data_IF_424832908959
#
_entry.id   IF_424832908959
#
_cell.length_a   1.000
_cell.length_b   1.000
_cell.length_c   1.000
_cell.angle_alpha   90.00
_cell.angle_beta   90.00
_cell.angle_gamma   90.00
#
_symmetry.space_group_name_H-M   'P 1'
#
loop_
_entity.id
_entity.type
_entity.pdbx_description
1 polymer ?
#
# COMPACT_ATOMS: atom_id res chain seq x y z
N UNK A 1 -23.25 22.99 4.54
CA UNK A 1 -24.16 21.65 3.64
C UNK A 1 -23.16 20.85 2.54
N UNK A 2 -22.50 21.22 1.78
CA UNK A 2 -21.72 20.17 1.09
C UNK A 2 -20.16 20.07 2.04
N UNK A 3 -19.73 20.63 2.88
CA UNK A 3 -18.73 20.32 3.38
C UNK A 3 -19.00 19.98 5.01
N UNK A 4 -20.25 20.33 5.37
CA UNK A 4 -20.59 19.04 5.96
C UNK A 4 -21.10 17.85 6.26
N UNK A 5 -21.63 17.43 5.18
CA UNK A 5 -22.06 16.17 4.49
C UNK A 5 -20.93 15.74 4.13
N UNK A 6 -19.52 15.95 3.56
CA UNK A 6 -18.66 15.40 3.36
C UNK A 6 -17.60 14.75 4.69
N UNK A 7 -17.71 16.00 5.71
CA UNK A 7 -17.51 15.59 7.17
C UNK A 7 -17.95 14.38 7.45
N UNK A 8 -19.30 14.53 7.70
CA UNK A 8 -20.30 13.66 8.00
C UNK A 8 -19.90 12.06 7.24
N UNK A 9 -19.21 12.26 5.94
CA UNK A 9 -19.18 10.85 5.35
C UNK A 9 -17.30 10.33 5.86
N UNK A 10 -16.76 11.07 5.83
CA UNK A 10 -16.03 11.13 6.57
C UNK A 10 -15.37 10.23 7.73
N UNK A 11 -16.00 10.97 8.82
CA UNK A 11 -16.47 10.15 9.94
C UNK A 11 -16.70 8.90 9.56
N UNK A 12 -17.29 8.77 8.95
CA UNK A 12 -18.35 7.26 9.14
C UNK A 12 -16.49 6.49 8.89
N UNK A 13 -15.92 6.56 8.97
CA UNK A 13 -14.83 5.83 8.66
C UNK A 13 -14.69 5.00 7.11
N UNK A 14 -13.47 4.01 6.93
CA UNK A 14 -13.73 3.11 5.55
C UNK A 14 -14.60 2.36 5.84
N UNK A 15 -15.23 1.75 7.03
CA UNK A 15 -15.76 -0.01 7.25
C UNK A 15 -16.78 0.39 6.99
N UNK A 16 -17.48 1.80 7.02
CA UNK A 16 -18.89 2.20 6.19
C UNK A 16 -18.69 2.91 4.72
N UNK A 17 -18.11 3.63 4.62
CA UNK A 17 -17.76 4.95 3.44
C UNK A 17 -18.11 3.60 2.51
N UNK A 18 -16.75 3.25 2.42
CA UNK A 18 -16.55 1.85 1.21
C UNK A 18 -17.98 1.22 0.82
N UNK A 19 -18.49 0.26 1.47
CA UNK A 19 -19.59 -0.15 1.05
C UNK A 19 -20.86 0.77 0.81
N UNK A 20 -20.57 1.86 1.12
CA UNK A 20 -22.42 3.20 1.03
C UNK A 20 -21.43 3.39 -0.45
N UNK A 21 -20.32 3.83 -0.99
CA UNK A 21 -19.79 4.63 -2.27
C UNK A 21 -20.30 3.12 -3.07
N UNK A 22 -19.45 1.93 -2.81
CA UNK A 22 -19.61 0.62 -3.77
C UNK A 22 -21.47 0.38 -3.64
N UNK A 23 -22.35 0.41 -3.08
CA UNK A 23 -23.95 0.24 -2.95
C UNK A 23 -24.17 1.29 -4.64
N UNK A 24 -23.81 2.52 -4.00
CA UNK A 24 -24.23 3.75 -5.39
C UNK A 24 -23.47 3.24 -6.71
N UNK A 25 -22.32 3.28 -6.35
CA UNK A 25 -21.69 2.43 -7.96
C UNK A 25 -22.17 1.74 -8.57
N UNK A 26 -22.48 0.31 -7.79
CA UNK A 26 -23.09 -0.54 -8.37
C UNK A 26 -24.39 -0.39 -8.82
N UNK A 27 -25.19 0.47 -8.04
CA UNK A 27 -26.58 1.06 -8.90
C UNK A 27 -26.31 1.90 -10.19
N UNK A 28 -25.43 2.12 -10.28
CA UNK A 28 -24.78 3.29 -11.40
C UNK A 28 -24.51 2.36 -12.39
N UNK A 29 -24.03 1.39 -12.33
CA UNK A 29 -23.63 0.12 -12.97
C UNK A 29 -25.06 -1.04 -13.81
N UNK A 30 -26.13 -0.52 -13.21
CA UNK A 30 -27.11 -1.12 -13.26
C UNK A 30 -27.38 -2.31 -12.76
N UNK A 31 -26.78 -2.71 -11.78
CA UNK A 31 -27.45 -3.72 -10.98
C UNK A 31 -28.39 -4.18 -10.06
N UNK A 32 -29.20 -5.06 -9.94
CA UNK A 32 -30.57 -4.49 -8.94
C UNK A 32 -30.04 -4.00 -7.28
N UNK A 33 -31.44 -3.16 -6.91
CA UNK A 33 -30.86 -3.01 -5.36
C UNK A 33 -30.40 -3.81 -4.55
N UNK A 34 -30.84 -5.03 -4.36
CA UNK A 34 -30.68 -6.18 -3.74
C UNK A 34 -29.24 -6.82 -3.48
N UNK A 35 -28.89 -6.49 -5.15
CA UNK A 35 -27.36 -7.41 -5.52
C UNK A 35 -26.48 -6.35 -5.02
N UNK A 36 -26.95 -5.22 -5.07
CA UNK A 36 -26.20 -3.94 -4.45
C UNK A 36 -25.97 -3.59 -2.86
N UNK A 37 -26.70 -4.09 -2.37
CA UNK A 37 -26.49 -4.01 -1.23
C UNK A 37 -26.15 -5.55 -0.14
N UNK A 38 -26.38 -6.86 -0.84
CA UNK A 38 -25.42 -7.09 -0.66
C UNK A 38 -24.20 -7.39 -0.98
N UNK A 39 -23.71 -7.18 -2.27
CA UNK A 39 -22.27 -7.29 -2.50
C UNK A 39 -21.68 -6.26 -1.75
N UNK A 40 -22.21 -4.77 -1.29
CA UNK A 40 -21.35 -3.48 -0.63
C UNK A 40 -21.57 -4.23 1.13
N UNK A 41 -22.74 -4.73 1.52
CA UNK A 41 -22.49 -6.06 2.87
C UNK A 41 -21.22 -6.57 3.08
N UNK A 42 -20.82 -7.28 2.31
CA UNK A 42 -20.12 -8.72 2.00
C UNK A 42 -18.48 -8.11 1.94
N UNK A 43 -18.70 -6.78 1.47
CA UNK A 43 -17.42 -5.83 1.26
C UNK A 43 -17.12 -5.39 2.27
N UNK A 44 -18.08 -4.47 2.76
CA UNK A 44 -18.10 -4.12 4.38
C UNK A 44 -17.47 -4.80 5.32
N UNK A 45 -18.39 -6.04 5.89
CA UNK A 45 -17.93 -7.31 6.47
C UNK A 45 -16.48 -7.72 6.55
N UNK A 46 -15.52 -7.74 4.89
CA UNK A 46 -15.08 -7.94 5.26
C UNK A 46 -13.77 -6.92 4.99
N UNK A 47 -13.68 -5.73 5.41
CA UNK A 47 -12.91 -4.66 5.66
C UNK A 47 -13.11 -4.56 7.13
N UNK A 48 -14.08 -5.00 8.07
CA UNK A 48 -14.40 -5.55 9.31
C UNK A 48 -13.26 -6.25 9.71
N UNK A 49 -12.91 -7.40 8.71
CA UNK A 49 -12.38 -8.75 9.08
C UNK A 49 -10.75 -8.57 9.06
N UNK A 50 -10.44 -7.86 8.04
CA UNK A 50 -9.05 -6.60 8.22
C UNK A 50 -9.05 -5.85 8.92
N UNK A 51 -9.71 -5.30 9.22
CA UNK A 51 -9.42 -4.43 10.80
C UNK A 51 -9.27 -5.19 11.39
N UNK A 52 -9.86 -6.51 12.17
CA UNK A 52 -9.46 -7.02 13.48
C UNK A 52 -8.28 -7.52 12.72
N UNK A 53 -7.89 -8.00 12.07
CA UNK A 53 -6.50 -9.06 12.16
C UNK A 53 -5.45 -7.93 12.23
N UNK A 54 -5.86 -6.74 11.48
CA UNK A 54 -4.57 -5.64 11.53
C UNK A 54 -4.21 -4.88 12.94
N UNK A 55 -5.99 -5.09 13.60
CA UNK A 55 -5.83 -4.53 15.02
C UNK A 55 -4.96 -5.45 16.03
N UNK A 56 -5.13 -6.89 15.77
CA UNK A 56 -4.30 -7.86 16.60
C UNK A 56 -2.92 -7.51 16.19
N UNK A 57 -2.73 -7.52 14.75
CA UNK A 57 -1.15 -7.58 15.08
C UNK A 57 -0.95 -5.94 15.44
N UNK A 58 -1.67 -4.77 15.57
CA UNK A 58 -0.94 -3.62 16.11
C UNK A 58 -1.05 -4.27 17.76
N UNK A 59 -1.77 -4.24 18.71
CA UNK A 59 -2.16 -4.73 19.84
C UNK A 59 -0.90 -5.72 20.06
N UNK A 60 -0.36 -6.98 19.41
CA UNK A 60 0.26 -8.03 19.89
C UNK A 60 2.13 -7.38 19.34
N UNK A 61 2.15 -6.74 17.91
CA UNK A 61 3.34 -7.02 17.31
C UNK A 61 4.12 -5.45 17.99
N UNK A 62 3.28 -4.64 17.74
CA UNK A 62 3.54 -3.12 18.17
C UNK A 62 4.07 -3.03 19.38
N UNK A 63 3.56 -3.34 20.49
CA UNK A 63 4.41 -3.12 21.77
C UNK A 63 5.34 -4.39 21.79
N UNK A 64 5.73 -5.64 21.45
CA UNK A 64 7.13 -6.33 20.69
C UNK A 64 8.04 -5.53 20.62
N UNK A 65 7.87 -4.44 19.24
CA UNK A 65 8.38 -3.66 18.67
C UNK A 65 9.52 -2.80 19.69
N UNK A 66 8.73 -2.04 20.79
CA UNK A 66 8.64 -1.08 21.69
C UNK A 66 9.49 -1.54 22.34
N UNK A 67 9.15 -3.01 22.56
CA UNK A 67 10.15 -3.29 23.85
C UNK A 67 11.68 -3.78 23.31
N UNK A 68 11.60 -4.09 21.94
CA UNK A 68 12.93 -4.59 21.28
C UNK A 68 13.68 -3.45 21.62
N UNK A 69 13.13 -2.20 21.04
CA UNK A 69 13.75 -0.81 20.77
C UNK A 69 14.60 -0.59 22.40
N UNK A 70 13.59 -0.79 23.25
CA UNK A 70 14.08 -0.43 24.15
C UNK A 70 15.10 -1.50 24.83
N UNK A 71 14.92 -2.81 24.75
CA UNK A 71 16.05 -3.93 24.84
C UNK A 71 17.61 -3.40 24.09
N UNK A 72 17.07 -3.32 22.97
CA UNK A 72 18.29 -2.99 22.29
C UNK A 72 19.17 -1.50 22.61
N UNK A 73 18.52 -0.83 23.45
CA UNK A 73 18.74 0.40 23.69
C UNK A 73 18.97 1.36 22.11
N UNK A 74 17.70 1.29 21.76
CA UNK A 74 18.10 1.91 20.14
C UNK A 74 17.63 3.48 20.46
N UNK A 75 18.53 4.73 20.10
CA UNK A 75 18.60 5.64 20.41
C UNK A 75 17.69 6.55 19.04
N UNK A 76 16.76 6.01 18.70
CA UNK A 76 15.49 6.77 17.69
C UNK A 76 14.82 7.60 18.62
N UNK A 77 14.25 8.72 18.74
CA UNK A 77 13.32 9.65 19.20
C UNK A 77 12.39 10.11 19.18
N UNK A 78 12.14 9.89 17.47
CA UNK A 78 10.60 10.00 16.70
C UNK A 78 9.93 8.81 16.48
N UNK A 79 8.87 8.95 17.19
CA UNK A 79 8.05 7.44 16.59
C UNK A 79 6.93 7.86 15.47
N UNK A 80 7.05 6.97 15.05
CA UNK A 80 6.33 6.75 13.78
C UNK A 80 4.73 6.35 14.24
N UNK A 81 3.81 6.88 14.25
CA UNK A 81 2.43 7.21 13.52
C UNK A 81 1.87 6.41 13.03
N UNK A 82 2.54 5.69 12.30
CA UNK A 82 2.06 4.86 11.09
C UNK A 82 0.55 5.66 10.57
N UNK A 83 -0.23 4.48 9.28
CA UNK A 83 -0.97 5.34 8.64
C UNK A 83 -2.57 5.49 9.20
N UNK A 84 -2.93 4.95 10.46
CA UNK A 84 -3.73 5.36 11.56
C UNK A 84 -3.91 6.50 12.35
N UNK A 85 -2.65 6.62 12.28
CA UNK A 85 -2.35 8.24 12.84
C UNK A 85 -2.14 9.39 11.68
N UNK A 86 -1.74 8.89 10.47
CA UNK A 86 -1.35 10.15 9.63
C UNK A 86 -2.47 10.66 8.59
N UNK A 87 -3.49 9.19 8.65
CA UNK A 87 -5.04 9.82 7.70
C UNK A 87 -5.69 10.69 8.72
N UNK A 88 -5.90 10.35 9.60
CA UNK A 88 -6.93 11.90 10.76
C UNK A 88 -6.49 12.97 10.28
N UNK A 89 -4.76 12.71 10.73
CA UNK A 89 -3.98 14.57 10.87
C UNK A 89 -4.22 15.01 9.21
N UNK A 90 -4.40 13.97 7.90
CA UNK A 90 -4.53 14.52 6.76
C UNK A 90 -5.75 14.88 6.20
N UNK A 91 -7.36 14.59 6.86
CA UNK A 91 -8.31 14.35 6.67
C UNK A 91 -8.27 15.93 7.59
N UNK A 92 -7.80 16.56 8.74
CA UNK A 92 -7.85 17.75 9.58
C UNK A 92 -7.25 18.72 8.52
N UNK A 93 -6.61 18.18 7.63
CA UNK A 93 -6.03 19.59 6.91
C UNK A 93 -6.70 20.47 6.27
N UNK A 94 -6.33 21.68 5.84
CA UNK A 94 -6.89 22.71 4.65
C UNK A 94 -6.88 22.21 3.30
N UNK A 95 -6.13 20.97 3.40
CA UNK A 95 -6.40 20.65 1.42
C UNK A 95 -7.61 19.42 1.31
N UNK A 96 -7.84 19.13 2.53
CA UNK A 96 -8.68 17.57 2.48
C UNK A 96 -10.24 18.32 1.84
N UNK A 97 -10.15 19.62 2.14
CA UNK A 97 -12.02 19.69 1.78
C UNK A 97 -11.81 19.54 -0.12
N UNK A 98 -10.89 19.93 -0.74
CA UNK A 98 -11.17 19.91 -2.34
C UNK A 98 -10.31 18.68 -2.78
N UNK A 99 -9.72 18.08 -2.13
CA UNK A 99 -8.87 16.95 -2.25
C UNK A 99 -9.89 15.87 -3.44
N UNK A 100 -10.61 15.37 -2.55
CA UNK A 100 -11.76 14.73 -3.10
C UNK A 100 -12.32 14.75 -4.41
N UNK A 101 -12.87 16.31 -4.95
CA UNK A 101 -13.33 16.65 -6.10
C UNK A 101 -11.97 16.85 -7.17
N UNK A 102 -10.83 16.85 -6.90
CA UNK A 102 -9.44 17.19 -7.75
C UNK A 102 -8.92 16.01 -7.99
N UNK A 103 -9.15 14.91 -6.90
CA UNK A 103 -8.72 13.59 -7.24
C UNK A 103 -9.53 12.85 -7.80
N UNK A 104 -10.80 13.11 -7.89
CA UNK A 104 -11.92 12.44 -8.89
C UNK A 104 -12.33 13.04 -10.42
N UNK A 105 -11.80 14.02 -10.57
CA UNK A 105 -11.64 14.66 -11.62
C UNK A 105 -10.31 14.67 -12.40
N UNK A 106 -9.70 14.38 -11.83
CA UNK A 106 -7.91 13.58 -12.16
C UNK A 106 -8.37 12.54 -12.82
N UNK A 107 -8.89 11.52 -11.65
CA UNK A 107 -9.21 10.32 -12.79
C UNK A 107 -10.53 10.44 -13.75
N UNK A 108 -11.39 11.00 -13.81
CA UNK A 108 -12.20 11.23 -15.07
C UNK A 108 -11.54 11.81 -15.80
N UNK A 109 -10.81 12.82 -15.74
CA UNK A 109 -9.85 13.29 -16.82
C UNK A 109 -9.31 12.06 -17.64
N UNK A 110 -8.51 11.31 -16.71
CA UNK A 110 -7.41 10.17 -17.49
C UNK A 110 -8.07 9.28 -18.47
N UNK A 111 -9.45 9.12 -17.16
CA UNK A 111 -10.05 7.77 -18.13
C UNK A 111 -10.67 8.30 -19.88
N UNK A 112 -10.99 10.08 -19.80
CA UNK A 112 -11.87 10.32 -21.17
C UNK A 112 -10.59 10.64 -22.14
N UNK A 113 -9.31 11.02 -21.40
CA UNK A 113 -8.12 11.19 -22.52
C UNK A 113 -7.46 9.61 -22.44
N UNK A 114 -7.84 8.29 -22.01
CA UNK A 114 -7.26 7.00 -22.16
C UNK A 114 -5.77 7.04 -21.70
N UNK A 115 -5.66 7.84 -20.78
CA UNK A 115 -4.39 7.79 -20.36
C UNK A 115 -4.51 6.58 -18.65
N UNK A 116 -5.43 5.95 -17.98
CA UNK A 116 -5.12 4.73 -17.58
C UNK A 116 -7.16 4.37 -17.42
N UNK A 117 -6.62 3.14 -17.16
CA UNK A 117 -7.79 1.85 -17.30
C UNK A 117 -8.75 2.14 -16.05
N UNK A 118 -7.85 2.59 -15.38
CA UNK A 118 -8.80 2.37 -13.45
C UNK A 118 -9.25 3.33 -13.33
N UNK A 119 -11.04 3.04 -12.70
CA UNK A 119 -11.23 3.68 -12.30
C UNK A 119 -11.70 3.60 -11.21
N UNK A 120 -11.02 4.57 -10.07
CA UNK A 120 -11.09 4.29 -8.89
C UNK A 120 -12.40 4.82 -8.08
N UNK A 121 -12.58 3.80 -7.20
CA UNK A 121 -14.07 3.78 -6.32
C UNK A 121 -13.63 3.77 -4.94
N UNK A 122 -12.57 3.78 -4.37
CA UNK A 122 -11.94 3.83 -3.07
C UNK A 122 -11.70 5.31 -2.84
N UNK A 123 -12.60 5.95 -2.47
CA UNK A 123 -12.69 7.59 -2.00
C UNK A 123 -11.84 7.50 -0.38
N UNK A 124 -11.62 6.54 0.15
CA UNK A 124 -11.02 6.70 1.32
C UNK A 124 -9.59 7.16 1.24
N UNK A 125 -9.03 5.96 0.52
CA UNK A 125 -7.66 6.04 -0.22
C UNK A 125 -6.98 7.60 -0.77
N UNK A 126 -8.17 8.46 -0.71
CA UNK A 126 -7.77 9.87 -1.16
C UNK A 126 -6.83 10.55 -0.34
N UNK A 127 -6.93 9.66 0.64
CA UNK A 127 -6.36 10.73 2.08
C UNK A 127 -4.55 10.46 1.24
N UNK A 128 -4.23 9.61 0.45
CA UNK A 128 -2.82 9.54 0.45
C UNK A 128 -2.17 10.64 -0.61
N UNK A 129 -2.74 10.91 -1.32
CA UNK A 129 -2.56 12.23 -2.36
C UNK A 129 -2.88 13.75 -1.65
N UNK A 130 -3.88 13.13 -0.86
CA UNK A 130 -4.42 14.48 0.19
C UNK A 130 -2.87 14.98 1.05
N UNK A 131 -2.82 13.37 1.07
CA UNK A 131 -1.38 13.95 2.58
C UNK A 131 -0.25 14.64 1.75
N UNK A 132 0.21 14.03 0.76
CA UNK A 132 0.82 15.15 -0.63
C UNK A 132 0.51 16.44 -0.37
N UNK A 133 -0.49 16.83 -1.16
CA UNK A 133 -0.70 18.00 -1.08
C UNK A 133 -0.64 19.02 0.07
N UNK A 134 -1.02 18.18 1.39
CA UNK A 134 -0.55 18.73 2.43
C UNK A 134 0.29 19.52 3.40
N UNK A 135 1.57 18.60 3.14
CA UNK A 135 2.60 18.42 2.88
C UNK A 135 3.61 19.27 1.87
N UNK A 136 2.93 19.34 0.83
CA UNK A 136 3.69 20.09 -0.28
C UNK A 136 2.76 22.03 -0.07
N UNK A 137 1.63 22.02 0.58
CA UNK A 137 0.93 23.42 1.15
C UNK A 137 2.33 24.23 2.16
N UNK A 138 2.36 22.77 3.54
CA UNK A 138 3.18 23.18 4.58
C UNK A 138 4.53 23.51 4.02
N UNK A 139 5.27 23.05 3.17
CA UNK A 139 6.44 23.00 2.88
C UNK A 139 6.37 24.50 1.83
N UNK A 140 5.85 25.31 1.37
CA UNK A 140 5.65 26.08 0.35
C UNK A 140 4.96 27.44 0.54
N UNK A 141 4.12 27.11 1.80
CA UNK A 141 3.05 28.21 2.11
C UNK A 141 1.87 28.65 1.05
N UNK A 142 1.88 27.61 0.11
CA UNK A 142 1.17 27.72 -1.02
C UNK A 142 0.05 26.78 -1.29
N UNK A 143 -0.92 27.11 -1.30
CA UNK A 143 -2.73 26.37 -1.01
C UNK A 143 -2.80 25.85 -2.57
N UNK A 144 -2.56 26.52 -3.49
CA UNK A 144 -2.53 25.82 -4.93
C UNK A 144 -1.11 25.04 -5.53
N UNK A 145 -0.07 24.81 -4.67
CA UNK A 145 0.94 24.27 -5.31
C UNK A 145 0.67 22.79 -4.38
N UNK A 146 -0.35 23.00 -3.02
CA UNK A 146 -0.77 21.86 -2.12
C UNK A 146 -1.81 21.44 -3.49
N UNK A 147 -2.56 21.91 -4.02
CA UNK A 147 -3.45 21.26 -5.16
C UNK A 147 -2.99 20.41 -6.12
N UNK A 148 -1.89 21.22 -6.57
CA UNK A 148 -1.51 20.44 -7.72
C UNK A 148 -0.36 19.27 -7.19
N UNK A 149 0.63 19.34 -5.97
CA UNK A 149 0.80 18.17 -5.38
C UNK A 149 -0.16 16.99 -5.26
N UNK A 150 -1.96 17.01 -4.64
CA UNK A 150 -3.15 16.17 -4.87
C UNK A 150 -2.87 15.83 -6.44
N UNK A 151 -2.94 16.73 -7.24
CA UNK A 151 -3.15 16.27 -8.97
C UNK A 151 -2.28 15.38 -9.47
N UNK A 152 -0.74 15.58 -9.25
CA UNK A 152 0.39 14.89 -9.89
C UNK A 152 0.25 13.69 -9.05
N UNK A 153 0.33 13.27 -7.59
CA UNK A 153 0.04 12.69 -7.05
C UNK A 153 -1.06 11.25 -7.43
N UNK A 154 -2.26 11.81 -7.38
CA UNK A 154 -3.39 11.21 -7.87
C UNK A 154 -3.11 10.61 -9.70
N UNK A 155 -2.47 11.56 -10.21
CA UNK A 155 -2.58 11.41 -11.64
C UNK A 155 -1.50 10.34 -11.61
N UNK A 156 -0.24 10.04 -10.87
CA UNK A 156 0.76 9.23 -10.90
C UNK A 156 0.09 7.64 -10.10
N UNK A 157 -0.59 7.95 -9.41
CA UNK A 157 -0.91 6.56 -8.40
C UNK A 157 -1.73 5.76 -9.44
N UNK A 158 -2.89 6.29 -9.96
CA UNK A 158 -4.05 6.10 -10.84
C UNK A 158 -3.09 5.17 -12.22
N UNK A 159 -1.74 5.52 -12.75
CA UNK A 159 -1.14 5.04 -13.77
C UNK A 159 -0.10 4.03 -12.82
N UNK A 160 -0.17 4.29 -11.84
CA UNK A 160 0.45 2.76 -10.94
C UNK A 160 -0.43 1.91 -11.11
N UNK A 161 -1.46 1.62 -10.66
CA UNK A 161 -2.08 0.66 -10.89
C UNK A 161 -2.61 0.43 -12.07
N UNK A 162 -2.79 0.93 -13.11
CA UNK A 162 -2.64 0.42 -14.19
C UNK A 162 -1.50 -0.29 -15.34
N UNK A 163 -0.72 0.13 -14.69
CA UNK A 163 0.95 -0.72 -15.35
C UNK A 163 1.17 -2.02 -14.28
N UNK A 164 0.61 -2.49 -12.90
CA UNK A 164 0.77 -3.09 -11.99
C UNK A 164 -0.50 -4.20 -12.20
N UNK A 165 -1.88 -3.76 -13.32
CA UNK A 165 -2.65 -4.76 -13.15
C UNK A 165 -2.39 -6.09 -13.57
N UNK A 166 -1.53 -6.08 -14.38
CA UNK A 166 -1.36 -7.79 -14.43
C UNK A 166 -0.65 -8.26 -13.42
N UNK A 167 0.14 -8.04 -12.67
CA UNK A 167 0.54 -7.99 -11.39
C UNK A 167 -0.75 -8.79 -10.43
N UNK A 168 -1.35 -7.69 -10.28
CA UNK A 168 -2.69 -8.31 -9.72
C UNK A 168 -3.76 -9.13 -9.86
N UNK A 169 -3.74 -9.29 -11.45
CA UNK A 169 -4.49 -10.55 -11.93
C UNK A 169 -3.56 -11.63 -12.13
N UNK A 170 -2.75 -11.94 -12.10
CA UNK A 170 -2.07 -13.14 -12.35
C UNK A 170 -1.28 -13.35 -11.00
N UNK A 171 -0.64 -12.92 -10.09
CA UNK A 171 0.08 -13.55 -8.88
C UNK A 171 -1.12 -13.11 -7.64
N UNK A 172 -2.19 -12.30 -7.59
CA UNK A 172 -2.82 -12.28 -6.36
C UNK A 172 -4.72 -12.55 -6.85
N UNK A 173 -4.64 -13.01 -8.44
CA UNK A 173 -5.92 -13.78 -8.80
C UNK A 173 -7.42 -12.40 -8.32
N UNK A 174 -6.97 -11.42 -8.58
CA UNK A 174 -7.93 -10.24 -8.26
C UNK A 174 -8.37 -9.39 -9.55
N UNK A 175 -9.19 -10.29 -10.40
CA UNK A 175 -9.71 -10.44 -12.36
C UNK A 175 -10.23 -8.41 -12.17
N UNK A 176 -9.80 -7.85 -12.84
CA UNK A 176 -10.30 -6.43 -13.01
C UNK A 176 -10.57 -5.53 -12.22
N UNK A 177 -9.57 -5.75 -11.04
CA UNK A 177 -8.97 -4.95 -9.80
C UNK A 177 -7.65 -4.14 -10.10
N UNK A 178 -7.53 -3.40 -9.53
CA UNK A 178 -5.70 -2.32 -9.82
C UNK A 178 -5.90 -2.20 -8.31
N UNK A 179 -4.92 -2.31 -7.49
CA UNK A 179 -4.52 -1.13 -6.51
C UNK A 179 -3.67 -0.17 -6.95
N UNK A 180 -4.72 1.17 -7.21
CA UNK A 180 -3.74 2.74 -7.34
C UNK A 180 -3.06 3.35 -6.05
N UNK A 181 -3.15 2.63 -4.52
CA UNK A 181 -3.30 3.18 -3.65
C UNK A 181 -2.06 3.01 -2.41
N UNK A 182 -1.86 3.92 -1.77
CA UNK A 182 -0.73 3.40 -0.61
C UNK A 182 0.44 3.17 -1.10
N UNK A 183 1.10 2.75 0.14
CA UNK A 183 2.59 2.07 -0.09
C UNK A 183 2.81 1.01 -1.43
N UNK A 184 1.94 0.36 -1.28
CA UNK A 184 1.88 -1.10 -2.39
C UNK A 184 2.21 -0.09 -3.76
N UNK A 185 1.26 0.63 -4.14
CA UNK A 185 1.62 1.30 -5.47
C UNK A 185 2.42 2.13 -5.81
N UNK A 186 3.05 2.93 -4.97
CA UNK A 186 4.31 3.64 -5.17
C UNK A 186 5.58 3.11 -5.09
N UNK A 187 5.52 1.99 -3.98
CA UNK A 187 7.10 1.22 -3.77
C UNK A 187 7.41 0.27 -5.48
N UNK A 188 6.29 -0.25 -5.59
CA UNK A 188 6.38 -0.89 -6.72
C UNK A 188 7.56 -0.79 -7.76
N UNK A 189 7.67 0.20 -8.35
CA UNK A 189 8.49 1.05 -8.80
C UNK A 189 10.13 0.82 -8.38
N UNK A 190 10.39 0.29 -7.24
CA UNK A 190 11.75 0.40 -6.47
C UNK A 190 11.99 -1.59 -6.69
N UNK A 191 10.66 -2.15 -6.41
CA UNK A 191 11.10 -3.64 -6.50
C UNK A 191 11.25 -4.09 -8.39
N UNK A 192 10.34 -2.97 -8.91
CA UNK A 192 11.00 -3.50 -10.39
C UNK A 192 12.56 -2.98 -11.03
N UNK A 193 12.87 -2.11 -10.31
CA UNK A 193 13.82 -1.63 -10.15
C UNK A 193 15.31 -3.11 -10.07
N UNK A 194 14.99 -3.57 -8.38
CA UNK A 194 15.28 -4.11 -7.93
C UNK A 194 16.05 -5.39 -8.78
N UNK A 195 14.44 -6.09 -8.83
CA UNK A 195 14.15 -7.46 -10.27
C UNK A 195 15.19 -6.95 -11.09
N UNK A 196 14.95 -6.24 -12.09
CA UNK A 196 15.44 -5.87 -13.10
C UNK A 196 17.79 -6.42 -13.13
N UNK A 197 17.64 -5.44 -11.96
CA UNK A 197 19.24 -6.21 -11.43
C UNK A 197 19.48 -6.83 -11.55
N UNK A 198 18.49 -7.81 -10.15
CA UNK A 198 18.95 -9.23 -9.80
C UNK A 198 18.69 -10.03 -10.85
N UNK A 199 17.94 -10.39 -12.58
CA UNK A 199 17.97 -10.73 -13.16
C UNK A 199 19.35 -10.27 -14.37
N UNK A 200 20.09 -8.82 -14.02
CA UNK A 200 21.46 -9.57 -14.75
C UNK A 200 22.56 -9.97 -13.91
N UNK A 201 22.19 -10.03 -12.67
CA UNK A 201 23.72 -10.67 -11.99
C UNK A 201 23.37 -11.80 -12.07
N UNK A 202 24.31 -13.18 -12.87
CA UNK A 202 24.64 -14.32 -13.05
C UNK A 202 24.85 -15.07 -11.62
N UNK A 203 24.26 -15.95 -11.13
CA UNK A 203 23.93 -16.46 -10.11
C UNK A 203 22.96 -16.37 -9.09
N UNK A 204 22.67 -15.06 -8.89
CA UNK A 204 21.96 -14.29 -7.73
C UNK A 204 20.25 -14.56 -8.82
N UNK A 205 20.24 -14.51 -10.08
CA UNK A 205 19.25 -14.78 -10.80
C UNK A 205 18.39 -16.09 -10.59
N UNK A 206 19.26 -17.02 -10.59
CA UNK A 206 19.47 -18.32 -10.20
C UNK A 206 18.10 -18.76 -9.11
N UNK A 207 18.32 -17.59 -7.86
CA UNK A 207 18.29 -18.10 -6.88
C UNK A 207 16.88 -18.16 -6.24
N UNK A 208 16.11 -18.93 -6.22
CA UNK A 208 14.20 -19.16 -6.26
C UNK A 208 14.02 -19.79 -5.06
N UNK A 209 12.97 -19.31 -4.27
CA UNK A 209 13.40 -19.33 -2.65
C UNK A 209 11.98 -18.64 -2.49
N UNK A 210 10.68 -19.62 -2.43
CA UNK A 210 9.18 -19.07 -2.08
C UNK A 210 8.75 -19.55 -1.07
N UNK A 211 7.79 -19.46 -0.23
CA UNK A 211 6.88 -19.70 0.98
C UNK A 211 6.74 -21.04 0.65
N UNK A 212 5.88 -21.24 -0.68
CA UNK A 212 5.93 -23.17 -0.38
C UNK A 212 6.83 -23.92 -0.63
N UNK A 213 8.12 -23.40 -1.04
CA UNK A 213 8.95 -23.99 -1.52
C UNK A 213 9.77 -24.85 0.18
N UNK A 214 9.44 -23.77 0.78
CA UNK A 214 9.55 -23.95 2.77
C UNK A 214 8.97 -25.07 3.29
N UNK A 215 7.37 -24.93 2.75
CA UNK A 215 6.24 -25.81 3.05
C UNK A 215 6.65 -27.21 2.64
N UNK A 216 7.46 -27.33 1.04
CA UNK A 216 7.92 -28.60 0.41
C UNK A 216 9.02 -29.17 1.03
N UNK A 217 9.92 -28.44 1.64
CA UNK A 217 10.96 -28.56 2.09
C UNK A 217 10.85 -29.35 3.73
N UNK A 218 10.17 -28.24 4.69
CA UNK A 218 10.15 -28.75 5.88
C UNK A 218 8.86 -28.94 6.46
N UNK A 219 7.31 -29.68 5.23
CA UNK A 219 6.59 -30.26 5.73
C UNK A 219 5.51 -29.42 6.66
N UNK A 220 4.45 -30.09 7.22
CA UNK A 220 4.09 -29.25 8.50
C UNK A 220 4.68 -28.15 9.23
N UNK A 221 5.98 -28.11 9.09
CA UNK A 221 6.89 -26.31 9.83
C UNK A 221 6.77 -25.57 9.18
N UNK A 222 6.96 -25.92 7.77
CA UNK A 222 7.02 -24.60 6.44
C UNK A 222 5.50 -23.90 6.48
N UNK A 223 4.43 -24.69 6.83
CA UNK A 223 3.23 -23.86 6.20
C UNK A 223 3.38 -22.77 6.83
N UNK A 224 1.90 -21.69 6.10
CA UNK A 224 1.67 -20.27 6.70
C UNK A 224 2.17 -20.29 7.75
N UNK A 225 1.01 -21.10 8.91
CA UNK A 225 0.47 -20.73 10.10
C UNK A 225 2.14 -20.81 11.29
N UNK A 226 2.73 -21.94 10.97
CA UNK A 226 3.71 -22.40 11.85
C UNK A 226 5.21 -21.31 11.44
N UNK A 227 5.35 -20.70 10.37
CA UNK A 227 5.85 -19.49 9.85
C UNK A 227 5.47 -18.62 10.92
N UNK A 228 4.40 -18.20 10.86
CA UNK A 228 3.71 -17.28 11.70
C UNK A 228 3.74 -17.78 13.41
N UNK A 229 3.79 -18.88 13.40
CA UNK A 229 4.05 -19.11 15.11
C UNK A 229 5.75 -18.76 15.26
N UNK A 230 6.66 -19.43 14.71
CA UNK A 230 8.15 -19.66 14.38
C UNK A 230 8.20 -17.97 14.45
N UNK A 231 8.04 -16.97 13.85
CA UNK A 231 8.38 -16.38 13.99
C UNK A 231 7.91 -14.52 15.11
N UNK A 232 6.31 -15.24 15.65
CA UNK A 232 6.23 -14.32 16.97
C UNK A 232 7.07 -14.67 18.06
N UNK A 233 7.64 -16.38 17.88
CA UNK A 233 8.63 -16.88 18.89
C UNK A 233 9.83 -15.79 19.00
N UNK A 234 10.68 -15.53 17.62
CA UNK A 234 11.82 -15.15 17.14
C UNK A 234 11.53 -13.45 18.22
N UNK A 235 10.17 -12.96 17.49
CA UNK A 235 10.07 -11.54 17.95
C UNK A 235 9.38 -11.26 19.28
N UNK A 236 9.46 -12.17 19.68
CA UNK A 236 9.35 -12.45 21.27
C UNK A 236 10.52 -12.24 22.25
N UNK A 237 11.49 -13.13 21.75
CA UNK A 237 12.26 -13.55 22.36
C UNK A 237 13.52 -11.90 22.47
N UNK A 238 13.55 -11.61 21.17
CA UNK A 238 14.41 -10.66 20.76
C UNK A 238 13.40 -8.96 21.42
N UNK A 239 12.57 -9.33 21.81
CA UNK A 239 11.60 -8.00 22.75
C UNK A 239 11.98 -8.33 23.96
N UNK A 240 12.49 -9.50 24.48
CA UNK A 240 13.18 -9.85 26.07
C UNK A 240 11.79 -9.92 26.93
N UNK A 241 10.80 -10.79 26.00
CA UNK A 241 9.32 -11.30 26.85
C UNK A 241 9.70 -12.53 27.33
N UNK A 242 8.91 -12.66 28.18
CA UNK A 242 8.92 -14.05 29.46
C UNK A 242 8.53 -14.77 28.59
N UNK A 243 8.60 -16.25 28.73
CA UNK A 243 8.16 -17.30 28.29
C UNK A 243 7.25 -17.63 27.95
N UNK A 244 5.60 -17.08 28.63
CA UNK A 244 4.87 -16.74 28.81
C UNK A 244 3.94 -16.14 27.57
N UNK A 245 4.42 -14.80 27.56
CA UNK A 245 4.05 -13.23 26.65
C UNK A 245 4.89 -14.45 25.28
N UNK A 246 6.25 -14.70 25.09
CA UNK A 246 6.75 -15.49 23.79
C UNK A 246 5.65 -16.11 23.04
N UNK A 247 5.13 -17.30 24.05
CA UNK A 247 4.18 -18.41 23.35
C UNK A 247 2.84 -17.23 22.87
N UNK A 248 2.66 -16.67 23.88
CA UNK A 248 1.11 -16.58 23.41
C UNK A 248 1.19 -14.74 22.16
N UNK A 249 2.65 -14.56 21.98
CA UNK A 249 3.18 -13.44 20.37
C UNK A 249 2.92 -14.51 19.79
N UNK A 250 4.10 -16.01 19.48
CA UNK A 250 3.59 -16.88 18.84
C UNK A 250 2.16 -17.01 18.04
N UNK A 251 2.04 -17.51 19.46
CA UNK A 251 0.06 -17.97 18.76
C UNK A 251 -0.73 -17.22 18.25
N UNK A 252 -0.48 -15.46 18.58
CA UNK A 252 -1.26 -14.47 17.92
C UNK A 252 -0.59 -14.88 16.61
N UNK A 253 0.59 -13.88 16.34
CA UNK A 253 1.18 -14.22 14.76
C UNK A 253 0.93 -15.65 14.25
N UNK A 254 0.81 -16.65 14.63
CA UNK A 254 -0.12 -17.93 13.71
C UNK A 254 -0.87 -17.53 13.50
N UNK A 255 -2.30 -17.13 14.39
CA UNK A 255 -3.46 -16.56 13.78
C UNK A 255 -4.03 -15.65 13.00
N UNK A 256 -2.97 -14.30 12.60
CA UNK A 256 -2.80 -13.55 11.61
C UNK A 256 -2.43 -14.47 10.30
N UNK A 257 -1.94 -15.23 10.09
CA UNK A 257 -1.32 -16.23 8.89
C UNK A 257 -2.67 -16.86 8.75
N UNK A 258 -3.60 -17.40 9.54
CA UNK A 258 -4.44 -18.26 9.11
C UNK A 258 -5.64 -17.68 8.97
N UNK A 259 -6.16 -15.98 9.36
CA UNK A 259 -7.40 -15.26 9.64
C UNK A 259 -6.98 -14.53 8.74
N UNK A 260 -5.69 -13.95 7.65
CA UNK A 260 -5.71 -12.87 6.99
C UNK A 260 -6.97 -13.33 5.52
N UNK A 261 -6.03 -14.35 5.23
CA UNK A 261 -6.68 -15.15 3.59
C UNK A 261 -7.88 -15.00 4.27
N UNK A 262 -8.67 -15.55 5.15
CA UNK A 262 -9.98 -15.81 5.16
C UNK A 262 -10.98 -14.56 4.87
N UNK A 263 -10.30 -13.75 5.67
CA UNK A 263 -11.13 -12.44 5.68
C UNK A 263 -11.29 -11.55 4.54
N UNK A 264 -10.49 -12.09 3.25
CA UNK A 264 -10.63 -11.19 2.11
C UNK A 264 -11.92 -12.28 1.18
N UNK A 265 -12.17 -13.43 1.46
CA UNK A 265 -13.14 -13.91 0.63
C UNK A 265 -14.49 -13.08 0.79
N UNK A 266 -15.03 -12.83 1.62
CA UNK A 266 -15.84 -11.83 1.38
C UNK A 266 -15.82 -10.91 0.36
N UNK A 267 -14.75 -10.12 0.54
CA UNK A 267 -15.00 -9.11 -0.23
C UNK A 267 -14.77 -9.48 -1.71
N UNK A 268 -13.85 -10.61 -1.95
CA UNK A 268 -13.88 -11.38 -3.54
C UNK A 268 -15.51 -11.80 -3.94
N UNK A 269 -16.30 -12.25 -2.93
CA UNK A 269 -17.53 -12.59 -3.23
C UNK A 269 -18.49 -10.77 -3.72
N UNK A 270 -18.00 -10.14 -3.01
CA UNK A 270 -18.76 -8.70 -3.30
C UNK A 270 -18.10 -8.54 -4.52
N UNK A 271 -16.80 -8.18 -4.85
CA UNK A 271 -16.38 -7.60 -5.81
C UNK A 271 -16.81 -8.54 -7.09
N UNK A 272 -16.79 -9.49 -7.44
CA UNK A 272 -16.72 -10.45 -8.21
C UNK A 272 -18.10 -9.85 -8.97
N UNK A 273 -19.32 -9.78 -8.26
CA UNK A 273 -20.64 -8.90 -9.83
C UNK A 273 -20.18 -8.07 -9.73
N UNK A 274 -20.27 -6.93 -8.85
CA UNK A 274 -19.78 -5.75 -9.50
C UNK A 274 -18.58 -5.76 -10.80
N UNK A 275 -17.42 -6.36 -10.53
CA UNK A 275 -16.63 -6.39 -12.02
C UNK A 275 -17.30 -6.91 -13.13
N UNK A 276 -18.20 -7.67 -13.12
CA UNK A 276 -18.88 -8.17 -14.63
C UNK A 276 -19.38 -7.19 -14.72
N UNK A 277 -20.29 -6.66 -14.02
CA UNK A 277 -21.18 -5.57 -14.62
C UNK A 277 -20.81 -4.60 -14.65
N UNK A 278 -19.71 -3.86 -14.21
CA UNK A 278 -18.78 -2.93 -14.77
C UNK A 278 -18.22 -3.06 -16.08
N UNK A 279 -17.35 -4.29 -16.56
CA UNK A 279 -16.81 -4.91 -17.73
C UNK A 279 -18.05 -4.99 -18.70
N UNK A 280 -19.02 -5.23 -18.92
CA UNK A 280 -20.40 -5.13 -19.48
C UNK A 280 -20.91 -3.91 -20.00
N UNK A 281 -20.99 -3.07 -18.97
CA UNK A 281 -21.67 -1.53 -19.04
C UNK A 281 -20.51 -1.06 -19.83
N UNK A 282 -19.22 -1.08 -19.08
CA UNK A 282 -17.96 0.03 -20.25
C UNK A 282 -18.11 -0.65 -21.09
N UNK A 283 -17.74 -1.95 -21.22
CA UNK A 283 -17.62 -2.18 -22.94
C UNK A 283 -18.48 -1.88 -23.80
N UNK A 284 -19.53 -1.36 -23.37
CA UNK A 284 -20.65 -1.33 -24.18
C UNK A 284 -20.63 -0.05 -24.81
N UNK A 285 -20.43 1.15 -23.97
CA UNK A 285 -19.89 2.57 -23.90
C UNK A 285 -18.82 2.90 -24.50
N UNK A 286 -17.56 2.17 -24.16
CA UNK A 286 -16.74 2.60 -24.37
C UNK A 286 -15.54 1.83 -25.58
N UNK A 287 -15.99 0.83 -26.15
CA UNK A 287 -15.71 -0.12 -27.03
C UNK A 287 -13.89 -0.58 -27.48
N UNK A 288 -13.75 -1.40 -26.62
CA UNK A 288 -12.48 -1.82 -26.97
C UNK A 288 -11.28 -1.71 -25.87
N UNK A 289 -11.77 -1.02 -24.85
CA UNK A 289 -11.14 -0.43 -23.63
C UNK A 289 -11.51 -1.79 -22.54
N UNK A 290 -10.41 -2.68 -22.19
CA UNK A 290 -10.77 -3.74 -20.44
C UNK A 290 -10.74 -1.96 -19.36
N UNK A 291 -11.69 -2.01 -18.36
CA UNK A 291 -11.55 -0.98 -17.47
C UNK A 291 -11.29 -2.01 -16.01
N UNK A 292 -10.37 -1.44 -15.24
CA UNK A 292 -10.03 -1.91 -13.51
C UNK A 292 -10.56 -1.22 -12.91
N UNK A 293 -11.23 -1.74 -11.27
CA UNK A 293 -11.54 -1.57 -10.75
C UNK A 293 -10.75 -0.71 -9.50
N UNK A 294 -10.19 0.45 -9.38
CA UNK A 294 -9.10 0.46 -8.21
C UNK A 294 -9.58 0.74 -6.54
N UNK A 295 -9.04 -0.23 -6.05
CA UNK A 295 -9.51 -0.65 -4.62
C UNK A 295 -8.30 -0.47 -3.92
N UNK A 296 -8.40 -0.94 -2.38
CA UNK A 296 -7.79 -0.88 -1.32
C UNK A 296 -6.88 -1.65 -1.45
N UNK A 297 -5.29 -1.57 -1.16
CA UNK A 297 -4.25 -2.40 -1.04
C UNK A 297 -4.23 -3.61 0.03
N UNK A 298 -5.30 -3.02 0.80
CA UNK A 298 -5.40 -4.53 2.03
C UNK A 298 -5.83 -5.60 1.04
N UNK A 299 -6.53 -5.81 0.11
CA UNK A 299 -6.38 -6.77 -0.83
C UNK A 299 -5.74 -7.69 -1.29
N UNK A 300 -4.13 -7.16 -1.22
CA UNK A 300 -2.94 -8.03 -1.07
C UNK A 300 -2.56 -7.97 0.21
N UNK A 301 -2.59 -8.09 1.30
CA UNK A 301 -2.48 -9.00 2.53
C UNK A 301 -3.14 -10.15 2.55
N UNK A 302 -4.17 -10.48 1.39
CA UNK A 302 -4.52 -12.02 2.16
C UNK A 302 -3.44 -13.11 1.36
N UNK A 303 -2.65 -12.90 0.99
CA UNK A 303 -2.06 -13.37 -0.04
C UNK A 303 -1.16 -13.59 0.99
N UNK A 304 -0.60 -15.37 1.03
CA UNK A 304 0.17 -15.75 2.03
C UNK A 304 1.38 -15.19 2.20
N UNK A 305 2.19 -15.46 0.82
CA UNK A 305 3.42 -14.75 0.98
C UNK A 305 3.67 -13.64 1.10
N UNK A 306 2.92 -12.82 1.25
CA UNK A 306 3.26 -11.42 1.67
C UNK A 306 2.82 -11.15 3.36
N UNK A 307 2.11 -11.71 3.85
CA UNK A 307 2.06 -11.94 5.17
C UNK A 307 3.24 -12.56 5.44
N UNK A 308 3.50 -13.50 4.97
CA UNK A 308 4.95 -14.17 5.95
C UNK A 308 6.03 -13.24 5.29
N UNK A 309 6.36 -12.71 4.42
CA UNK A 309 7.55 -11.65 4.27
C UNK A 309 7.44 -10.85 5.16
N UNK A 310 6.33 -9.86 5.31
CA UNK A 310 5.88 -8.79 6.58
C UNK A 310 6.31 -9.44 8.22
N UNK A 311 6.16 -10.55 8.40
CA UNK A 311 6.70 -11.09 9.79
C UNK A 311 8.31 -10.78 9.83
N UNK A 312 8.81 -11.50 8.65
CA UNK A 312 9.98 -11.24 8.35
C UNK A 312 10.30 -10.05 8.45
N UNK A 313 10.22 -9.28 7.76
CA UNK A 313 10.55 -7.73 8.02
C UNK A 313 10.13 -7.53 9.34
N UNK A 314 9.17 -7.80 10.05
CA UNK A 314 9.18 -6.64 11.46
C UNK A 314 10.46 -6.68 11.94
N UNK A 315 11.47 -7.45 12.71
CA UNK A 315 13.00 -7.55 13.43
C UNK A 315 13.87 -7.16 12.20
N UNK A 316 13.36 -7.31 11.06
CA UNK A 316 14.28 -6.21 9.92
C UNK A 316 14.81 -5.09 9.72
N UNK A 317 13.17 -4.96 9.81
CA UNK A 317 12.63 -3.49 9.70
C UNK A 317 13.54 -2.94 10.91
N UNK A 318 13.42 -3.05 11.95
CA UNK A 318 14.02 -2.40 13.37
C UNK A 318 15.86 -2.45 12.87
N UNK A 319 16.39 -3.11 12.96
CA UNK A 319 17.76 -3.49 12.11
C UNK A 319 18.08 -2.15 11.20
N UNK A 320 16.88 -2.46 10.14
CA UNK A 320 17.21 -1.42 9.40
C UNK A 320 17.35 0.15 9.82
N UNK A 321 16.24 0.21 10.58
CA UNK A 321 15.96 1.49 11.39
C UNK A 321 17.19 2.00 12.24
N UNK A 322 17.99 1.17 12.81
CA UNK A 322 18.92 1.40 13.48
C UNK A 322 20.34 1.57 12.25
N UNK A 323 20.55 0.92 11.33
CA UNK A 323 21.76 1.34 10.29
C UNK A 323 21.71 2.30 9.30
N UNK A 324 20.42 2.24 8.88
CA UNK A 324 20.18 3.68 7.74
C UNK A 324 20.80 5.00 8.67
N UNK A 325 22.07 5.87 7.99
CA UNK A 325 22.76 6.91 8.56
C UNK A 325 21.59 7.94 8.83
N UNK A 326 21.41 8.38 9.86
CA UNK A 326 20.62 9.73 10.09
C UNK A 326 19.22 9.53 10.63
N UNK A 327 19.33 7.98 10.49
CA UNK A 327 17.76 7.93 10.78
C UNK A 327 17.38 8.19 12.48
N UNK A 328 16.36 8.77 12.68
CA UNK A 328 15.40 9.32 13.99
C UNK A 328 14.48 8.83 13.84
N UNK A 329 13.51 8.34 12.55
CA UNK A 329 12.51 7.70 13.30
C UNK A 329 12.21 6.07 13.38
N UNK A 330 11.78 5.61 14.65
CA UNK A 330 11.31 4.62 15.38
C UNK A 330 10.50 3.77 14.66
N UNK A 331 10.44 2.54 14.01
CA UNK A 331 9.40 2.25 12.88
C UNK A 331 8.32 1.42 14.30
N UNK A 332 7.18 2.03 13.95
CA UNK A 332 6.11 1.47 15.53
C UNK A 332 5.06 1.29 14.71
N UNK A 333 4.29 2.44 14.70
CA UNK A 333 2.93 2.28 13.77
C UNK A 333 2.44 1.34 12.61
N UNK A 334 3.61 1.74 11.74
CA UNK A 334 3.37 1.17 10.41
C UNK A 334 4.37 0.10 10.22
N UNK A 335 4.60 -0.76 11.39
CA UNK A 335 5.89 -1.96 11.22
C UNK A 335 4.67 -3.14 11.51
N UNK A 336 3.67 -3.13 12.37
CA UNK A 336 2.61 -4.16 11.64
C UNK A 336 1.70 -4.03 10.77
N UNK A 337 1.96 -3.23 9.86
CA UNK A 337 1.37 -2.82 8.41
C UNK A 337 2.21 -3.21 7.39
N UNK A 338 3.72 -3.03 7.42
CA UNK A 338 4.91 -3.30 6.90
C UNK A 338 4.08 -4.02 5.35
N UNK A 339 3.05 -5.12 5.23
CA UNK A 339 2.71 -5.98 4.50
C UNK A 339 2.19 -4.80 3.41
N UNK A 340 1.82 -3.76 3.38
CA UNK A 340 1.77 -2.64 2.73
C UNK A 340 2.80 -1.98 1.66
N UNK A 341 3.94 -2.22 2.21
CA UNK A 341 5.03 -1.31 1.96
C UNK A 341 5.64 -2.62 0.47
N UNK A 342 6.21 -4.04 0.73
CA UNK A 342 6.20 -5.26 0.14
C UNK A 342 5.13 -5.87 -0.79
N UNK A 343 4.01 -5.62 -0.67
CA UNK A 343 3.49 -6.49 -1.31
C UNK A 343 3.11 -6.36 -2.62
N UNK A 344 3.76 -5.05 -3.58
CA UNK A 344 3.54 -5.24 -4.96
C UNK A 344 5.28 -5.84 -4.50
N UNK A 345 6.09 -6.03 -3.89
CA UNK A 345 7.25 -6.55 -4.66
C UNK A 345 7.50 -7.60 -4.46
N UNK A 346 6.31 -8.53 -3.61
CA UNK A 346 6.48 -9.73 -3.47
C UNK A 346 5.26 -10.43 -5.32
N UNK A 347 4.42 -9.77 -5.71
CA UNK A 347 4.15 -9.88 -6.45
C UNK A 347 5.14 -9.50 -8.17
N UNK A 348 5.79 -8.52 -7.63
CA UNK A 348 6.82 -8.43 -8.91
C UNK A 348 7.87 -9.52 -8.88
N UNK A 349 8.07 -9.95 -8.09
CA UNK A 349 9.29 -11.33 -7.37
C UNK A 349 8.01 -12.47 -8.11
N UNK A 350 7.04 -12.43 -8.15
CA UNK A 350 6.03 -13.78 -8.12
C UNK A 350 6.85 -14.86 -7.31
N UNK A 351 6.64 -14.10 -5.75
CA UNK A 351 6.98 -14.71 -4.45
C UNK A 351 8.14 -15.17 -4.07
N UNK A 352 8.93 -15.12 -4.71
CA UNK A 352 10.14 -15.30 -4.41
C UNK A 352 10.96 -14.09 -3.62
N UNK A 353 11.02 -14.70 -2.66
CA UNK A 353 11.13 -14.71 -1.16
C UNK A 353 12.52 -14.02 -0.71
N UNK A 354 13.46 -14.36 -1.66
CA UNK A 354 14.85 -13.80 -1.60
C UNK A 354 14.99 -12.56 -1.92
N UNK A 355 14.38 -12.56 -3.30
CA UNK A 355 14.34 -11.62 -3.92
C UNK A 355 13.77 -10.19 -3.34
N UNK A 356 12.33 -11.05 -3.29
CA UNK A 356 11.75 -9.83 -2.25
C UNK A 356 12.14 -9.42 -0.71
N UNK A 357 13.17 -10.19 -0.03
CA UNK A 357 14.02 -9.39 0.91
C UNK A 357 14.96 -8.56 0.41
N UNK A 358 15.55 -8.62 -0.18
CA UNK A 358 16.66 -8.23 -1.38
C UNK A 358 15.83 -6.36 -1.47
N UNK A 359 15.19 -6.50 -2.35
CA UNK A 359 13.79 -5.59 -2.40
C UNK A 359 13.35 -4.47 -1.66
N UNK A 360 12.68 -5.68 -0.48
CA UNK A 360 12.20 -4.78 0.83
C UNK A 360 13.27 -3.96 1.70
N UNK A 361 14.17 -4.59 2.05
CA UNK A 361 15.38 -3.71 2.61
C UNK A 361 15.64 -2.39 2.12
N UNK A 362 15.98 -2.54 0.40
CA UNK A 362 16.15 -1.17 -0.28
C UNK A 362 14.76 -0.38 0.22
N UNK A 363 13.71 -0.80 -0.31
CA UNK A 363 12.74 0.11 0.37
C UNK A 363 12.34 0.53 1.34
N UNK A 364 12.40 -0.12 2.70
CA UNK A 364 12.39 0.27 3.72
C UNK A 364 13.60 0.84 4.25
N UNK A 365 14.67 1.04 3.56
CA UNK A 365 15.71 1.69 3.61
C UNK A 365 15.49 3.22 3.34
N UNK A 366 15.12 3.18 2.02
CA UNK A 366 14.58 4.89 1.76
C UNK A 366 13.46 5.53 2.07
N UNK A 367 12.40 4.31 2.44
CA UNK A 367 11.41 4.85 3.07
C UNK A 367 11.37 5.35 4.46
N UNK A 368 12.42 4.97 5.25
CA UNK A 368 12.66 5.16 6.97
C UNK A 368 14.18 6.58 6.53
N UNK A 369 14.52 7.15 5.93
CA UNK A 369 15.37 7.78 5.36
C UNK A 369 14.55 9.36 4.78
N UNK A 370 13.90 9.14 3.81
CA UNK A 370 12.75 10.05 3.32
C UNK A 370 11.99 10.96 4.66
N UNK A 371 11.22 9.47 5.56
CA UNK A 371 10.62 9.97 6.74
C UNK A 371 11.55 10.52 7.45
N UNK A 372 12.60 10.40 7.90
CA UNK A 372 13.44 11.11 8.52
C UNK A 372 13.35 12.86 8.43
N UNK A 373 13.53 12.78 7.07
CA UNK A 373 13.93 14.34 6.39
C UNK A 373 12.22 14.68 5.87
N UNK A 374 11.15 14.38 6.54
CA UNK A 374 9.42 14.63 6.67
C UNK A 374 8.93 14.96 8.08
N UNK A 375 10.16 14.35 9.05
CA UNK A 375 9.57 14.76 10.36
C UNK A 375 8.98 16.20 11.08
N UNK A 376 9.74 17.16 10.60
CA UNK A 376 9.22 18.63 10.65
C UNK A 376 8.25 19.01 10.43
N UNK A 377 7.76 18.65 8.63
CA UNK A 377 6.51 19.10 8.11
C UNK A 377 5.13 18.10 8.80
N UNK A 378 6.04 16.90 9.34
CA UNK A 378 4.91 15.68 9.83
C UNK A 378 4.31 16.49 11.05
N UNK A 379 5.46 16.82 11.77
CA UNK A 379 5.28 17.36 13.06
C UNK A 379 4.03 18.89 13.12
N UNK A 380 4.28 19.30 12.31
CA UNK A 380 3.44 20.30 11.74
C UNK A 380 2.19 19.98 11.66
N UNK A 381 1.91 19.19 10.92
CA UNK A 381 0.82 18.55 10.11
C UNK A 381 0.13 18.14 11.29
N UNK A 382 0.55 17.13 12.25
CA UNK A 382 0.40 17.03 13.37
C UNK A 382 -0.41 18.06 14.64
N UNK A 383 0.33 19.12 14.78
CA UNK A 383 0.01 20.25 15.51
C UNK A 383 -1.51 20.87 14.77
N UNK A 384 -1.70 21.31 14.32
CA UNK A 384 -2.50 21.76 12.86
C UNK A 384 -3.37 20.87 13.04
N UNK A 385 -3.23 19.51 13.17
CA UNK A 385 -4.75 18.45 13.53
C UNK A 385 -5.07 18.32 14.77
N UNK A 386 -4.61 19.38 16.00
CA UNK A 386 -4.50 19.29 17.31
C UNK A 386 -4.00 17.61 17.78
N UNK A 387 -3.17 16.85 17.42
CA UNK A 387 -2.87 15.74 17.15
C UNK A 387 -1.87 15.33 17.93
N UNK A 388 -1.11 16.54 18.40
CA UNK A 388 0.48 16.48 18.71
C UNK A 388 0.62 16.70 20.59
N UNK A 389 1.16 15.92 20.39
CA UNK A 389 1.58 16.04 22.75
C UNK A 389 2.69 16.93 22.52
N UNK A 390 2.37 17.89 24.01
CA UNK A 390 3.77 18.73 24.59
C UNK A 390 5.14 18.50 24.25
N UNK A 391 5.75 19.03 22.98
CA UNK A 391 7.12 19.18 23.05
C UNK A 391 7.65 17.91 22.21
N UNK A 392 6.38 16.63 21.62
CA UNK A 392 6.59 15.50 20.68
C UNK A 392 6.64 16.36 19.16
N UNK A 393 7.74 15.04 18.64
CA UNK A 393 7.74 14.77 17.25
C UNK A 393 7.10 13.64 17.02
N UNK A 394 6.60 13.81 15.49
CA UNK A 394 5.80 12.46 14.91
C UNK A 394 6.20 12.20 13.48
N UNK A 395 6.57 11.60 13.20
CA UNK A 395 6.98 10.69 11.65
C UNK A 395 5.30 9.57 11.67
N UNK A 396 6.00 9.38 10.05
CA UNK A 396 5.69 8.31 9.65
C UNK A 396 6.24 7.30 8.48
N UNK A 397 5.78 6.20 8.28
CA UNK A 397 6.70 5.42 7.15
C UNK A 397 5.67 5.56 6.11
N UNK A 398 4.15 5.20 6.12
CA UNK A 398 3.31 5.61 5.01
C UNK A 398 2.93 7.00 4.57
N UNK A 399 3.14 6.99 3.48
CA UNK A 399 2.95 8.75 3.52
C UNK A 399 4.32 9.66 3.49
N UNK A 400 4.93 9.79 4.75
CA UNK A 400 5.86 10.00 5.35
C UNK A 400 7.25 9.77 5.05
N UNK A 401 7.77 8.84 4.51
CA UNK A 401 8.34 8.16 3.58
C UNK A 401 8.26 7.74 2.01
N UNK A 402 7.05 8.64 1.78
CA UNK A 402 7.16 8.43 -0.05
C UNK A 402 7.81 9.13 -0.73
N UNK A 403 8.71 8.13 -1.70
CA UNK A 403 9.18 9.11 -2.78
C UNK A 403 8.35 9.63 -3.60
N UNK A 404 7.51 9.63 -3.53
CA UNK A 404 6.63 10.84 -4.57
C UNK A 404 6.43 11.88 -3.77
N UNK A 405 5.83 11.50 -2.47
CA UNK A 405 5.56 12.82 -1.65
C UNK A 405 7.01 14.08 -2.01
N UNK A 406 8.10 13.19 -1.18
CA UNK A 406 9.49 13.88 -0.72
C UNK A 406 9.69 14.47 -2.22
N UNK A 407 9.87 13.87 -3.10
CA UNK A 407 10.73 14.73 -4.51
C UNK A 407 9.61 15.72 -4.98
N UNK A 408 8.30 15.49 -4.96
CA UNK A 408 7.52 16.91 -5.03
C UNK A 408 8.00 18.22 -4.22
N UNK A 409 7.90 17.64 -2.59
CA UNK A 409 8.06 18.89 -1.86
C UNK A 409 9.95 19.43 -2.38
N UNK A 410 10.74 18.38 -2.32
CA UNK A 410 12.45 19.04 -2.76
C UNK A 410 12.02 19.59 -4.28
N UNK A 411 11.31 19.59 -5.14
CA UNK A 411 11.43 19.84 -6.73
C UNK A 411 10.59 21.46 -6.02
N UNK A 412 10.17 21.70 -5.04
CA UNK A 412 9.83 23.21 -4.74
C UNK A 412 10.47 24.07 -3.75
N UNK A 413 10.96 23.03 -2.78
CA UNK A 413 11.99 23.66 -1.92
C UNK A 413 13.66 24.04 -2.09
N UNK A 414 13.92 22.88 -2.98
CA UNK A 414 15.46 23.08 -3.37
C UNK A 414 16.09 22.79 -1.88
N UNK A 415 15.85 22.19 -0.71
CA UNK A 415 16.42 22.39 0.52
C UNK A 415 17.38 21.26 0.13
N UNK A 416 17.22 20.19 -0.25
CA UNK A 416 18.63 18.46 -0.26
C UNK A 416 18.47 18.38 -1.79
N UNK A 417 19.49 19.11 -2.35
CA UNK A 417 19.66 18.56 -3.66
C UNK A 417 20.00 17.57 -3.94
N UNK A 418 21.12 17.17 -3.32
CA UNK A 418 21.94 15.75 -3.59
C UNK A 418 20.83 14.55 -3.06
N UNK A 419 20.16 14.63 -2.11
CA UNK A 419 18.87 13.40 -1.90
C UNK A 419 18.24 13.62 -2.80
N UNK A 420 17.84 15.05 -3.37
CA UNK A 420 16.83 15.06 -4.32
C UNK A 420 17.41 14.23 -5.71
N UNK A 421 18.32 14.42 -5.94
CA UNK A 421 19.40 13.57 -7.17
C UNK A 421 19.24 12.14 -7.32
N UNK A 422 19.52 11.87 -6.14
CA UNK A 422 19.46 10.27 -5.51
C UNK A 422 18.52 9.69 -6.04
N UNK A 423 17.34 10.18 -5.22
CA UNK A 423 15.86 9.62 -5.01
C UNK A 423 15.27 9.90 -5.99
N UNK A 424 15.04 11.04 -7.06
CA UNK A 424 14.70 10.81 -8.42
C UNK A 424 15.27 10.30 -9.19
N UNK A 425 16.77 9.84 -9.72
CA UNK A 425 17.79 8.99 -10.21
C UNK A 425 16.99 7.54 -10.10
N UNK A 426 16.84 6.77 -8.38
CA UNK A 426 16.65 5.90 -8.52
C UNK A 426 14.88 5.59 -8.25
N UNK A 427 14.59 6.37 -8.20
CA UNK A 427 12.79 6.47 -8.68
C UNK A 427 12.03 6.62 -10.17
N UNK A 428 13.25 7.30 -10.75
CA UNK A 428 12.33 7.76 -12.00
C UNK A 428 13.02 6.08 -13.17
N UNK A 429 13.96 5.59 -12.51
CA UNK A 429 14.79 4.40 -13.30
C UNK A 429 13.18 3.39 -13.14
N UNK A 430 13.28 3.21 -11.53
CA UNK A 430 11.93 2.30 -11.29
C UNK A 430 10.82 2.21 -12.26
N UNK A 431 10.55 3.46 -12.09
CA UNK A 431 9.01 4.02 -13.04
C UNK A 431 9.48 3.50 -14.79
N UNK A 432 10.34 3.77 -14.90
CA UNK A 432 10.99 3.83 -16.31
C UNK A 432 10.87 2.60 -16.80
N UNK A 433 11.60 1.62 -15.71
CA UNK A 433 11.78 0.08 -16.32
C UNK A 433 9.93 -0.58 -15.88
N UNK A 434 8.98 -0.21 -15.00
CA UNK A 434 7.84 -0.41 -15.12
C UNK A 434 7.23 -0.10 -16.12
N UNK A 435 6.97 1.39 -16.37
CA UNK A 435 6.43 1.46 -17.81
C UNK A 435 6.50 1.02 -18.65
N UNK A 436 8.37 0.11 -19.33
CA UNK A 436 8.58 -0.52 -20.07
C UNK A 436 8.14 -1.79 -20.26
N UNK A 437 7.97 -1.98 -19.40
CA UNK A 437 7.00 -3.60 -18.74
C UNK A 437 5.64 -3.54 -19.01
N UNK A 438 5.02 -2.72 -18.27
CA UNK A 438 3.86 -2.71 -19.06
C UNK A 438 3.69 -2.93 -20.58
N UNK A 439 3.94 -1.88 -21.08
CA UNK A 439 3.88 -1.53 -22.68
C UNK A 439 4.47 -2.86 -23.09
N UNK A 440 4.96 -3.54 -22.97
CA UNK A 440 5.52 -5.31 -23.39
C UNK A 440 4.21 -6.24 -23.31
N UNK A 441 3.83 -6.08 -21.72
CA UNK A 441 2.54 -6.73 -21.39
C UNK A 441 1.24 -6.87 -22.00
N UNK A 442 0.80 -5.34 -22.39
CA UNK A 442 -0.04 -4.78 -23.11
C UNK A 442 0.08 -5.51 -24.92
N UNK A 443 1.04 -5.00 -25.26
CA UNK A 443 1.78 -5.45 -27.06
C UNK A 443 1.46 -7.01 -26.91
N UNK A 444 1.93 -7.81 -25.98
CA UNK A 444 1.45 -9.44 -25.85
C UNK A 444 0.09 -9.72 -26.09
N UNK A 445 -0.48 -9.02 -24.94
CA UNK A 445 -2.17 -8.95 -25.07
C UNK A 445 -3.39 -9.23 -25.98
N UNK A 446 -1.90 -7.80 -27.08
CA UNK A 446 -2.92 -7.61 -28.28
C UNK A 446 -2.66 -8.53 -29.12
N UNK A 447 -1.31 -9.35 -29.74
CA UNK A 447 -0.85 -9.95 -29.68
C UNK A 447 -1.70 -11.39 -29.95
N UNK A 448 -1.83 -11.84 -28.96
CA UNK A 448 -1.77 -13.03 -28.52
C UNK A 448 -3.59 -13.15 -29.04
N UNK A 449 -4.81 -12.14 -28.98
CA UNK A 449 -6.26 -11.36 -28.96
C UNK A 449 -6.20 -11.39 -30.42
N UNK A 450 -5.29 -10.67 -31.25
CA UNK A 450 -5.27 -10.82 -32.94
C UNK A 450 -5.07 -12.19 -33.13
N UNK A 451 -4.17 -13.12 -32.94
CA UNK A 451 -3.94 -14.85 -33.05
C UNK A 451 -5.31 -15.46 -32.85
N UNK A 452 -5.86 -15.62 -31.30
CA UNK A 452 -7.05 -16.03 -31.36
C UNK A 452 -8.40 -15.26 -32.22
N UNK A 453 -8.35 -14.27 -32.37
CA UNK A 453 -9.16 -14.12 -33.77
C UNK A 453 -9.15 -14.42 -35.33
N UNK A 454 -7.72 -14.73 -35.43
CA UNK A 454 -7.61 -15.64 -36.55
C UNK A 454 -7.91 -16.77 -37.09
N UNK A 455 -7.88 -17.26 -35.46
CA UNK A 455 -8.23 -19.43 -35.89
C UNK A 455 -9.61 -19.11 -36.02
N UNK A 456 -10.51 -18.07 -35.03
CA UNK A 456 -11.99 -18.00 -35.01
C UNK A 456 -12.72 -17.90 -36.67
N UNK A 457 -11.57 -17.14 -37.02
CA UNK A 457 -12.17 -16.75 -38.39
C UNK A 457 -12.03 -17.92 -39.51
#
# INVERSE_FOLDING_TARGET
MFSEIMRYILDLGPTVMLPLVIIVFSKLLGMKLGDCFKSGLHIGIGFVGIGLVIGLMLDSIGPAAKAMAEHFQINLHVIDVGWPGSSPMTWASQIALVAIPVAIGVNVLMLVTRMTRVVNVDIWNIWHMTFTGAMLHLATGSYWLGILGVVVHAAFVYKLGDWFAKDTRDYFGLEGIAIPHGSSAYLGPVAMLVDTIIEKIPGLNRIHFSADDVQKRFGPFGEPVTVGFVMGLVIGVLAGYDAKAVLQLAVKTAAVMLLMPRVIKPIMDGLTPIAKHARKRLQAKFGGQEFLIGLDPALLLGHTSVVSASLIFIPLTILIAVLVPGNQVLPFGDLATIGFFIAMAVAVHQGNLFRTLISGVIIMGITLWIATQTIGLHTQLAANAGALKAGGQVASLDQGGSPITWLLIQLFTWQNIVGFAVIAIIYLAGVLLTWRRARQFVAAEKATALQQNQIAS
#
